data_IF_258989804514
#
_entry.id   IF_258989804514
#
_cell.length_a   1.000
_cell.length_b   1.000
_cell.length_c   1.000
_cell.angle_alpha   90.00
_cell.angle_beta   90.00
_cell.angle_gamma   90.00
#
_symmetry.space_group_name_H-M   'P 1'
#
loop_
_entity.id
_entity.type
_entity.pdbx_description
1 polymer ?
#
# COMPACT_ATOMS: atom_id res chain seq x y z
N UNK A 1 20.99 -4.28 30.57
CA UNK A 1 19.79 -3.94 30.36
C UNK A 1 20.01 -3.45 28.30
N UNK A 2 20.20 -3.77 27.57
CA UNK A 2 19.87 -3.07 26.39
C UNK A 2 18.73 -3.23 25.38
N UNK A 3 18.35 -1.62 25.39
CA UNK A 3 17.27 -1.56 24.68
C UNK A 3 17.28 -2.55 23.27
N UNK A 4 15.94 -3.21 22.92
CA UNK A 4 15.67 -3.64 22.42
C UNK A 4 14.97 -2.88 21.29
N UNK A 5 15.77 -2.22 20.44
CA UNK A 5 15.23 -1.30 19.10
C UNK A 5 14.50 -2.13 18.42
N UNK A 6 12.79 -2.01 18.68
CA UNK A 6 11.57 -2.73 18.03
C UNK A 6 11.85 -2.36 16.44
N UNK A 7 12.79 -3.23 15.66
CA UNK A 7 12.68 -3.27 14.77
C UNK A 7 11.24 -3.88 13.59
N UNK A 8 10.62 -3.15 14.39
CA UNK A 8 8.67 -3.73 13.97
C UNK A 8 8.60 -2.42 12.49
N UNK A 9 7.88 -3.24 11.36
CA UNK A 9 7.70 -2.68 10.15
C UNK A 9 5.68 -2.55 10.12
N UNK A 10 5.06 -1.38 9.31
CA UNK A 10 3.41 -1.76 9.47
C UNK A 10 3.41 -1.24 7.77
N UNK A 11 2.31 -1.77 7.31
CA UNK A 11 1.95 -1.28 5.84
C UNK A 11 0.44 -0.09 6.43
N UNK A 12 -0.23 0.32 5.71
CA UNK A 12 -0.94 0.88 6.07
C UNK A 12 -2.18 1.26 4.94
N UNK A 13 -3.20 1.38 4.71
CA UNK A 13 -4.24 2.41 3.99
C UNK A 13 -5.29 3.04 4.11
N UNK A 14 -5.14 4.26 4.02
CA UNK A 14 -6.26 4.84 4.40
C UNK A 14 -6.71 5.58 3.23
N UNK A 15 -8.49 5.82 3.61
CA UNK A 15 -9.10 6.34 2.73
C UNK A 15 -9.85 7.68 2.90
N UNK A 16 -10.02 8.66 2.61
CA UNK A 16 -10.84 9.63 3.13
C UNK A 16 -11.62 9.70 1.86
N UNK A 17 -13.21 9.90 2.09
CA UNK A 17 -14.08 9.84 1.19
C UNK A 17 -14.87 11.54 1.20
N UNK A 18 -14.85 12.75 0.81
CA UNK A 18 -15.73 14.00 1.02
C UNK A 18 -16.50 14.09 -0.29
N UNK A 19 -18.03 14.67 -0.33
CA UNK A 19 -18.59 14.93 -1.57
C UNK A 19 -17.99 14.52 -2.74
N UNK A 20 -18.04 13.21 -3.13
CA UNK A 20 -18.31 11.92 -4.03
C UNK A 20 -16.83 11.65 -4.31
N UNK A 21 -15.58 12.74 -3.61
CA UNK A 21 -14.32 12.70 -3.89
C UNK A 21 -13.70 11.80 -2.73
N UNK A 22 -13.14 10.53 -3.70
CA UNK A 22 -12.10 9.48 -3.03
C UNK A 22 -10.76 9.87 -2.90
N UNK A 23 -10.17 10.13 -1.89
CA UNK A 23 -8.28 9.94 -1.64
C UNK A 23 -8.00 9.02 -0.94
N UNK A 24 -6.89 8.36 -1.41
CA UNK A 24 -6.67 6.82 -1.26
C UNK A 24 -4.85 7.47 -0.86
N UNK A 25 -4.39 6.88 0.36
CA UNK A 25 -3.14 6.85 0.37
C UNK A 25 -2.76 5.50 1.19
N UNK A 26 -1.99 4.72 0.69
CA UNK A 26 -1.48 3.60 0.26
C UNK A 26 -0.04 3.41 0.44
N UNK A 27 0.24 2.13 1.66
CA UNK A 27 1.74 2.17 1.29
C UNK A 27 1.99 0.73 1.94
N UNK A 28 2.45 -0.01 1.36
CA UNK A 28 2.40 -1.41 1.39
C UNK A 28 1.86 -2.86 0.33
N UNK A 29 1.52 -3.94 0.87
CA UNK A 29 1.18 -4.91 0.25
C UNK A 29 -0.37 -5.29 0.27
N UNK A 30 -0.58 -4.41 1.27
CA UNK A 30 -2.83 -4.49 0.95
C UNK A 30 -3.23 -3.50 0.07
N UNK A 31 -4.38 -3.97 -0.56
CA UNK A 31 -4.93 -3.44 -1.46
C UNK A 31 -6.30 -2.75 -1.47
N UNK A 32 -6.85 -1.28 -2.12
CA UNK A 32 -8.24 -1.41 -1.75
C UNK A 32 -8.34 -1.75 -3.42
N UNK A 33 -9.83 -1.90 -3.40
CA UNK A 33 -10.84 -2.46 -4.70
C UNK A 33 -11.74 -2.12 -4.12
N UNK A 34 -12.63 -1.41 -5.22
CA UNK A 34 -13.82 -0.56 -5.30
C UNK A 34 -14.99 -1.48 -6.11
N UNK A 35 -16.31 -1.91 -5.92
CA UNK A 35 -17.02 -2.49 -6.66
C UNK A 35 -18.00 -1.33 -7.71
N UNK A 36 -17.89 -1.39 -8.58
CA UNK A 36 -18.91 -1.01 -9.51
C UNK A 36 -19.77 -1.50 -10.44
N UNK A 37 -21.24 -1.41 -10.05
CA UNK A 37 -21.57 -1.98 -11.00
C UNK A 37 -21.87 -3.87 -10.29
N UNK A 38 -21.52 -4.42 -9.14
CA UNK A 38 -21.08 -5.71 -9.21
C UNK A 38 -19.88 -6.41 -9.58
N UNK A 39 -18.95 -5.44 -10.01
CA UNK A 39 -17.39 -5.63 -10.85
C UNK A 39 -16.22 -4.88 -9.42
N UNK A 40 -15.87 -5.66 -9.19
CA UNK A 40 -14.13 -5.43 -8.40
C UNK A 40 -13.01 -4.58 -9.74
N UNK A 41 -12.70 -3.46 -8.90
CA UNK A 41 -12.03 -3.18 -9.22
C UNK A 41 -10.47 -2.59 -8.42
N UNK A 42 -9.56 -2.94 -8.73
CA UNK A 42 -8.31 -2.68 -7.74
C UNK A 42 -8.20 -1.04 -8.31
N UNK A 43 -7.84 -0.48 -7.32
CA UNK A 43 -7.89 1.13 -7.48
C UNK A 43 -6.30 1.39 -7.02
N UNK A 44 -5.40 0.48 -6.23
CA UNK A 44 -4.44 0.47 -5.80
C UNK A 44 -3.15 -0.75 -6.15
N UNK A 45 -2.17 0.10 -6.97
CA UNK A 45 -1.30 -1.39 -6.98
C UNK A 45 -0.07 -1.63 -5.71
N UNK A 46 0.09 -3.14 -5.86
CA UNK A 46 0.94 -3.54 -4.54
C UNK A 46 2.50 -3.16 -4.73
N UNK A 47 2.97 -2.58 -3.53
CA UNK A 47 4.21 -1.84 -3.11
C UNK A 47 5.14 -3.23 -2.90
N UNK A 48 5.05 -4.50 -3.98
CA UNK A 48 5.95 -5.80 -4.46
C UNK A 48 7.20 -5.01 -4.90
N UNK A 49 8.45 -5.79 -4.86
CA UNK A 49 9.93 -5.95 -4.92
C UNK A 49 10.03 -6.66 -5.97
N UNK A 50 8.62 -7.03 -6.52
CA UNK A 50 8.61 -8.41 -7.38
C UNK A 50 7.63 -8.53 -8.61
N UNK A 51 7.32 -8.81 -9.92
CA UNK A 51 6.31 -8.62 -11.14
C UNK A 51 6.27 -8.19 -11.60
N UNK A 52 5.35 -8.10 -12.77
CA UNK A 52 5.79 -7.09 -14.13
C UNK A 52 4.77 -6.14 -13.43
N UNK A 53 4.69 -5.61 -12.74
CA UNK A 53 3.78 -4.61 -12.74
C UNK A 53 4.51 -3.33 -13.12
N UNK A 54 3.90 -2.19 -13.50
CA UNK A 54 4.59 -0.95 -13.49
C UNK A 54 5.03 -0.58 -12.00
N UNK A 55 4.61 -0.25 -11.02
CA UNK A 55 4.86 -0.08 -9.77
C UNK A 55 6.16 -0.67 -9.21
N UNK A 56 6.10 -1.96 -9.43
CA UNK A 56 7.05 -3.15 -9.01
C UNK A 56 7.74 -2.57 -9.99
N UNK A 57 8.48 -2.90 -10.69
CA UNK A 57 9.39 -2.04 -11.47
C UNK A 57 9.97 -0.97 -11.60
N UNK A 58 9.26 -0.20 -10.78
CA UNK A 58 9.61 1.28 -10.42
C UNK A 58 10.08 1.10 -8.79
N UNK A 59 9.67 0.13 -8.46
CA UNK A 59 10.02 -0.35 -6.51
C UNK A 59 11.77 -1.11 -6.69
N UNK A 60 11.59 -1.90 -7.79
CA UNK A 60 12.82 -2.75 -7.99
C UNK A 60 14.30 -1.43 -8.29
N UNK A 61 13.34 -0.56 -9.33
CA UNK A 61 14.90 0.38 -9.66
C UNK A 61 15.00 1.10 -8.60
N UNK A 62 13.92 1.61 -7.66
CA UNK A 62 14.58 2.69 -6.26
C UNK A 62 15.62 2.12 -5.71
N UNK A 63 15.34 0.44 -5.46
CA UNK A 63 15.74 -0.12 -4.46
C UNK A 63 17.56 -0.42 -4.94
N UNK A 64 17.46 -0.78 -6.34
CA UNK A 64 18.37 -0.99 -6.76
C UNK A 64 19.31 0.14 -6.71
N UNK A 65 18.85 1.09 -7.11
CA UNK A 65 19.29 3.10 -7.21
C UNK A 65 20.08 3.09 -5.68
N UNK A 66 19.10 2.48 -4.63
CA UNK A 66 19.76 2.77 -3.20
C UNK A 66 20.94 1.86 -2.67
N UNK A 67 21.46 0.98 -3.57
CA UNK A 67 22.42 -0.16 -3.33
C UNK A 67 21.51 -1.14 -3.08
N UNK A 68 20.42 -1.46 -2.63
CA UNK A 68 20.02 -2.69 -2.23
C UNK A 68 19.72 -3.33 -2.97
N UNK A 69 19.51 -5.29 -2.86
CA UNK A 69 19.20 -6.20 -3.95
C UNK A 69 18.06 -6.45 -3.40
N UNK A 70 17.55 -7.93 -4.51
CA UNK A 70 15.98 -8.25 -3.86
C UNK A 70 16.53 -9.83 -4.25
N UNK A 71 16.62 -10.98 -3.25
CA UNK A 71 16.82 -11.87 -3.40
C UNK A 71 15.12 -12.83 -3.16
N UNK A 72 14.83 -13.61 -4.19
CA UNK A 72 13.84 -14.83 -4.05
C UNK A 72 12.21 -13.54 -3.91
N UNK A 73 12.23 -12.59 -4.34
CA UNK A 73 10.80 -11.79 -3.97
C UNK A 73 11.15 -11.02 -2.70
N UNK A 74 12.27 -10.58 -2.26
CA UNK A 74 12.42 -9.94 -0.72
C UNK A 74 13.65 -9.37 -1.05
N UNK A 75 13.24 -7.95 0.00
CA UNK A 75 14.29 -6.73 -0.40
C UNK A 75 15.66 -7.47 0.49
N UNK A 76 16.61 -7.31 -0.01
CA UNK A 76 18.29 -7.66 0.62
C UNK A 76 17.34 -9.05 1.40
N UNK A 77 16.98 -9.79 0.74
CA UNK A 77 16.52 -11.15 1.20
C UNK A 77 15.68 -11.42 2.21
N UNK A 78 14.89 -9.88 3.19
CA UNK A 78 14.20 -10.24 4.05
C UNK A 78 13.15 -9.76 4.28
N UNK A 79 12.98 -8.54 3.35
CA UNK A 79 11.63 -8.08 3.70
C UNK A 79 10.41 -8.20 2.03
N UNK A 80 9.10 -8.88 2.67
CA UNK A 80 8.70 -8.37 1.31
C UNK A 80 7.74 -7.63 0.41
N UNK A 81 8.54 -6.10 1.10
CA UNK A 81 7.32 -5.38 0.81
C UNK A 81 8.59 -4.56 0.43
N UNK A 82 8.05 -3.29 -0.41
CA UNK A 82 8.89 -2.14 -0.87
C UNK A 82 8.80 -1.11 -0.22
N UNK A 83 7.86 -0.92 0.41
CA UNK A 83 7.09 -0.04 0.86
C UNK A 83 6.69 -0.31 2.43
N UNK A 84 6.90 0.85 3.43
CA UNK A 84 6.32 0.54 4.83
C UNK A 84 6.51 1.28 5.76
N UNK A 85 5.91 1.59 6.92
CA UNK A 85 6.37 2.51 8.29
C UNK A 85 7.07 1.43 8.94
N UNK A 86 8.40 2.66 9.53
CA UNK A 86 9.10 1.26 10.56
C UNK A 86 10.26 0.59 9.34
N UNK A 87 10.73 -0.19 9.96
CA UNK A 87 11.67 -1.29 9.32
C UNK A 87 13.11 -0.14 9.25
N UNK A 88 13.67 0.55 10.41
CA UNK A 88 14.44 1.61 10.53
C UNK A 88 15.88 0.93 9.89
N UNK A 89 16.43 -0.41 10.11
CA UNK A 89 17.58 -1.33 9.28
C UNK A 89 17.27 -0.69 7.92
N UNK A 90 16.20 -0.70 7.28
CA UNK A 90 16.18 -0.58 6.20
C UNK A 90 16.18 1.16 5.64
N UNK A 91 16.20 1.65 6.37
CA UNK A 91 16.34 3.16 6.03
C UNK A 91 17.54 4.06 6.84
N UNK A 92 18.39 3.97 5.81
CA UNK A 92 19.67 4.60 6.52
C UNK A 92 19.65 6.33 5.68
N UNK A 93 20.42 6.91 6.99
CA UNK A 93 20.65 8.70 6.24
C UNK A 93 20.90 8.37 4.86
N UNK A 94 21.55 7.80 4.36
CA UNK A 94 21.85 7.52 2.79
C UNK A 94 20.92 7.09 1.70
N UNK A 95 20.33 6.15 2.60
CA UNK A 95 19.90 4.97 1.23
C UNK A 95 18.46 4.22 2.12
N UNK A 96 18.10 4.58 1.58
CA UNK A 96 16.19 4.12 2.03
C UNK A 96 15.89 3.09 1.03
N UNK A 97 16.09 1.33 1.26
CA UNK A 97 15.63 0.15 0.87
C UNK A 97 14.08 0.28 0.86
N UNK A 98 13.54 0.48 1.79
CA UNK A 98 12.06 0.59 1.95
C UNK A 98 11.79 1.96 2.39
N UNK A 99 10.78 2.30 1.36
CA UNK A 99 10.19 3.76 1.09
C UNK A 99 9.02 4.46 2.34
N UNK A 100 8.94 5.27 3.33
CA UNK A 100 8.07 5.18 4.12
C UNK A 100 6.85 6.30 2.87
N UNK A 101 6.91 6.42 2.18
CA UNK A 101 6.27 7.37 1.27
C UNK A 101 5.28 6.87 0.41
N UNK A 102 3.96 7.06 1.27
CA UNK A 102 2.64 6.60 0.70
C UNK A 102 2.67 6.94 -1.03
N UNK A 103 1.68 5.85 -1.68
CA UNK A 103 1.23 6.45 -3.16
C UNK A 103 0.16 6.99 -2.74
N UNK A 104 -0.03 8.14 -3.03
CA UNK A 104 -1.27 8.60 -2.99
C UNK A 104 -2.32 9.23 -4.36
N UNK A 105 -3.53 8.51 -4.53
CA UNK A 105 -4.53 8.10 -5.26
C UNK A 105 -5.96 9.06 -5.07
N UNK A 106 -6.22 9.81 -6.15
CA UNK A 106 -7.19 10.86 -6.11
C UNK A 106 -8.55 10.22 -7.78
N UNK A 107 -9.53 9.95 -6.59
CA UNK A 107 -10.71 9.75 -7.59
C UNK A 107 -12.04 10.08 -7.38
N UNK A 108 -12.55 10.35 -8.37
CA UNK A 108 -14.15 11.14 -8.33
C UNK A 108 -15.03 9.63 -8.43
N UNK A 109 -15.97 9.15 -7.74
CA UNK A 109 -16.90 8.32 -7.19
C UNK A 109 -17.84 8.86 -7.96
N UNK A 110 -18.44 8.10 -9.10
CA UNK A 110 -19.98 8.38 -9.37
C UNK A 110 -20.47 7.78 -8.85
N UNK A 111 -20.35 6.22 -7.69
CA UNK A 111 -21.43 5.40 -7.74
C UNK A 111 -20.78 5.05 -6.22
N UNK A 112 -21.18 4.33 -5.76
CA UNK A 112 -21.11 4.65 -3.81
C UNK A 112 -20.45 2.85 -3.25
N UNK A 113 -19.75 1.97 -3.67
CA UNK A 113 -19.49 0.57 -3.14
C UNK A 113 -17.94 0.54 -3.23
N UNK A 114 -17.27 0.68 -2.02
CA UNK A 114 -15.87 0.42 -1.66
C UNK A 114 -15.57 -0.37 -0.96
N UNK A 115 -14.54 -1.80 -1.01
CA UNK A 115 -14.54 -2.55 -0.30
C UNK A 115 -12.74 -2.48 -0.37
N UNK A 116 -11.92 -2.03 1.67
CA UNK A 116 -10.56 -2.51 1.70
C UNK A 116 -10.31 -4.08 1.88
N UNK A 117 -9.07 -4.54 1.37
CA UNK A 117 -8.80 -5.73 1.65
C UNK A 117 -7.38 -5.65 2.48
N UNK A 118 -7.64 -5.44 3.70
CA UNK A 118 -6.09 -5.84 4.57
C UNK A 118 -5.74 -7.23 4.73
N UNK A 119 -4.46 -7.22 4.65
CA UNK A 119 -4.07 -8.44 4.77
C UNK A 119 -3.86 -9.08 6.59
N UNK A 120 -4.36 -9.92 6.36
CA UNK A 120 -4.53 -10.74 8.19
C UNK A 120 -5.04 -9.86 9.14
N UNK A 121 -6.42 -9.18 8.78
CA UNK A 121 -7.23 -8.23 10.12
C UNK A 121 -8.29 -8.22 9.18
N UNK A 122 -9.62 -8.40 9.46
CA UNK A 122 -10.62 -7.52 8.51
C UNK A 122 -11.56 -6.03 9.12
N UNK A 123 -10.75 -4.92 8.64
CA UNK A 123 -11.07 -4.27 8.91
C UNK A 123 -11.82 -3.60 7.57
N UNK A 124 -13.40 -4.56 7.09
CA UNK A 124 -14.35 -3.87 6.29
C UNK A 124 -14.79 -2.57 6.58
N UNK A 125 -14.32 -1.71 5.27
CA UNK A 125 -14.62 -0.55 5.85
C UNK A 125 -16.29 -0.65 4.60
N UNK A 126 -17.59 -1.34 4.94
CA UNK A 126 -18.79 -1.53 3.99
C UNK A 126 -19.45 0.17 4.06
N UNK A 127 -18.86 1.00 3.29
CA UNK A 127 -19.93 2.18 3.03
C UNK A 127 -20.91 1.72 2.05
N UNK A 128 -21.98 1.45 2.50
CA UNK A 128 -23.18 0.79 1.51
C UNK A 128 -24.16 2.09 1.41
N UNK A 129 -24.11 2.87 0.79
CA UNK A 129 -25.60 4.12 0.58
C UNK A 129 -26.23 3.81 -0.34
N UNK A 130 -27.64 3.10 0.07
CA UNK A 130 -29.04 3.32 -0.63
C UNK A 130 -29.19 4.29 -1.16
N UNK A 131 -29.39 5.09 -2.15
CA UNK A 131 -30.21 6.29 -2.55
C UNK A 131 -31.02 5.67 -2.61
N UNK A 132 -32.32 5.98 -1.71
CA UNK A 132 -33.99 6.14 -1.89
C UNK A 132 -33.52 7.08 -2.33
N UNK A 133 -33.45 7.86 -3.60
CA UNK A 133 -34.47 8.98 -4.24
C UNK A 133 -36.24 8.24 -4.54
N UNK A 134 -36.75 9.04 -3.71
CA UNK A 134 -38.27 9.35 -4.00
C UNK A 134 -38.80 9.67 -5.44
#
# INVERSE_FOLDING_TARGET
QMDKEDDSGATATALFLRNDVLVVSHIGDSCLVISRGGRPQSLTNFHRPYGNNKTSLEEVKRIRAAGGWIRDGRVCGDISVSRAFGDIRFKTRKNEFVSSTPCSFYTQLSIPFVTLFPNNIPAIFNISWSYAGC
#
